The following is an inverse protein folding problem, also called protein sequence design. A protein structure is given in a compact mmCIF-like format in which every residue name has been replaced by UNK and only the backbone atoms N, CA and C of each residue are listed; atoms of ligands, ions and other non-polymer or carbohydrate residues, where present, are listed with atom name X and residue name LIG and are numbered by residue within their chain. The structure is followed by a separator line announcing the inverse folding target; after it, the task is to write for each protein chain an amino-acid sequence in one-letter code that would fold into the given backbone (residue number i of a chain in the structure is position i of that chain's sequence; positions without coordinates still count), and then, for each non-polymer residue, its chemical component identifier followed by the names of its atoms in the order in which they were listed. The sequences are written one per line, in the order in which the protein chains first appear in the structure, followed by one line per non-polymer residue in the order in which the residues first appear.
data_IF_767130304786
#
_entry.id   IF_767130304786
#
_cell.length_a   1.000
_cell.length_b   1.000
_cell.length_c   1.000
_cell.angle_alpha   90.00
_cell.angle_beta   90.00
_cell.angle_gamma   90.00
#
_symmetry.space_group_name_H-M   'P 1'
#
loop_
_entity.id
_entity.type
_entity.pdbx_description
1 polymer ?
#
# COMPACT_ATOMS: atom_id res chain seq x y z
N UNK A 1 0.28 -14.12 48.05
CA UNK A 1 -0.62 -13.15 47.42
C UNK A 1 0.55 -12.90 46.17
N UNK A 2 0.94 -13.49 45.05
CA UNK A 2 2.27 -13.07 44.32
C UNK A 2 1.79 -12.12 43.32
N UNK A 3 2.58 -10.34 43.57
CA UNK A 3 2.86 -9.58 42.72
C UNK A 3 2.68 -10.22 41.52
N UNK A 4 2.11 -10.09 40.65
CA UNK A 4 2.10 -9.67 38.86
C UNK A 4 3.36 -8.53 38.36
N UNK A 5 4.57 -8.94 38.34
CA UNK A 5 5.13 -8.40 37.38
C UNK A 5 4.64 -7.53 36.58
N UNK A 6 4.64 -5.83 36.53
CA UNK A 6 4.38 -5.33 35.40
C UNK A 6 5.98 -5.53 34.76
N UNK A 7 5.53 -5.85 33.74
CA UNK A 7 6.86 -6.24 32.70
C UNK A 7 6.41 -4.68 31.92
N UNK A 8 7.72 -3.56 32.15
CA UNK A 8 7.03 -2.05 31.54
C UNK A 8 7.37 -2.34 29.81
N UNK A 9 5.59 -2.44 29.75
CA UNK A 9 5.62 -2.39 28.02
C UNK A 9 5.44 -0.92 27.59
N UNK A 10 6.83 -0.25 26.69
CA UNK A 10 6.95 0.30 26.35
C UNK A 10 6.10 0.79 24.79
N UNK A 11 5.05 1.54 25.66
CA UNK A 11 4.16 2.31 24.12
C UNK A 11 4.58 3.26 23.06
N UNK A 12 4.75 2.94 21.83
CA UNK A 12 4.76 3.94 21.21
C UNK A 12 3.44 4.04 20.20
N UNK A 13 2.92 5.66 20.42
CA UNK A 13 2.05 6.07 19.87
C UNK A 13 2.03 6.29 18.14
N UNK A 14 1.00 5.35 17.76
CA UNK A 14 0.84 5.11 15.77
C UNK A 14 -0.73 6.28 15.93
N UNK A 15 -0.21 7.35 14.98
CA UNK A 15 -1.64 8.41 14.42
C UNK A 15 -2.34 7.38 13.39
N UNK A 16 -3.24 7.14 13.68
CA UNK A 16 -4.19 6.86 12.40
C UNK A 16 -5.36 7.46 12.30
N UNK A 17 -5.99 7.79 10.94
CA UNK A 17 -7.27 8.55 10.54
C UNK A 17 -8.19 8.09 11.20
N UNK A 18 -8.76 9.21 11.41
CA UNK A 18 -10.09 8.77 12.16
C UNK A 18 -11.41 7.97 11.66
N UNK A 19 -11.12 7.97 10.10
CA UNK A 19 -11.84 7.35 9.38
C UNK A 19 -11.85 5.53 9.86
N UNK A 20 -10.57 5.51 9.83
CA UNK A 20 -9.81 4.20 9.93
C UNK A 20 -10.02 3.77 11.46
N UNK A 21 -10.08 4.60 12.20
CA UNK A 21 -10.32 4.27 14.29
C UNK A 21 -12.04 3.54 14.26
N UNK A 22 -12.89 4.46 13.30
CA UNK A 22 -14.53 4.37 12.97
C UNK A 22 -14.36 2.76 13.09
N UNK A 23 -14.11 2.44 11.71
CA UNK A 23 -14.07 1.31 11.02
C UNK A 23 -13.55 -0.37 11.85
N UNK A 24 -12.59 -0.02 12.78
CA UNK A 24 -11.86 -0.68 13.46
C UNK A 24 -13.17 -0.46 15.12
N UNK A 25 -13.23 0.33 15.34
CA UNK A 25 -14.39 0.59 16.65
C UNK A 25 -16.02 -0.49 16.11
N UNK A 26 -16.11 -0.11 14.50
CA UNK A 26 -17.16 -0.76 14.28
C UNK A 26 -17.25 -2.47 14.16
N UNK A 27 -16.12 -2.80 13.67
CA UNK A 27 -15.74 -4.00 13.57
C UNK A 27 -15.68 -4.63 15.56
N UNK A 28 -15.20 -4.20 16.25
CA UNK A 28 -15.18 -4.00 17.56
C UNK A 28 -16.61 -4.69 18.10
N UNK A 29 -17.31 -3.68 17.88
CA UNK A 29 -18.63 -3.11 18.61
C UNK A 29 -19.76 -4.45 17.85
N UNK A 30 -19.41 -4.72 16.44
CA UNK A 30 -19.99 -6.58 15.85
C UNK A 30 -19.38 -7.35 16.65
N UNK A 31 -18.18 -7.73 16.58
CA UNK A 31 -17.92 -9.28 17.00
C UNK A 31 -17.68 -9.38 18.59
N UNK A 32 -17.68 -8.24 19.70
CA UNK A 32 -17.65 -8.21 20.87
C UNK A 32 -19.43 -8.40 21.37
N UNK A 33 -20.54 -8.88 20.41
CA UNK A 33 -21.42 -8.57 20.90
C UNK A 33 -22.26 -10.11 21.28
N UNK A 34 -21.61 -10.92 20.73
CA UNK A 34 -21.58 -12.39 21.52
C UNK A 34 -21.01 -12.52 22.85
N UNK A 35 -21.81 -13.39 23.04
CA UNK A 35 -21.40 -13.57 24.96
C UNK A 35 -20.67 -14.67 25.18
N UNK A 36 -20.76 -15.58 24.01
CA UNK A 36 -19.48 -16.84 24.24
C UNK A 36 -18.44 -16.78 24.31
N UNK A 37 -17.63 -16.07 23.92
CA UNK A 37 -16.38 -15.51 24.04
C UNK A 37 -15.61 -14.29 24.51
N UNK A 38 -14.13 -14.38 25.22
CA UNK A 38 -13.80 -13.45 25.62
C UNK A 38 -13.67 -12.10 24.85
N UNK A 39 -13.65 -10.68 25.49
CA UNK A 39 -13.53 -9.88 24.62
C UNK A 39 -12.08 -9.78 23.71
N UNK A 40 -12.53 -9.08 22.13
CA UNK A 40 -11.28 -9.16 21.57
C UNK A 40 -10.98 -7.56 21.41
N UNK A 41 -9.67 -6.93 21.64
CA UNK A 41 -9.15 -5.70 21.81
C UNK A 41 -8.47 -5.28 20.40
N UNK A 42 -8.31 -4.48 20.38
CA UNK A 42 -8.22 -3.42 18.62
C UNK A 42 -6.52 -3.94 18.80
N UNK A 43 -5.95 -4.21 19.71
CA UNK A 43 -4.30 -4.31 19.62
C UNK A 43 -3.84 -6.23 19.00
N UNK A 44 -5.08 -7.03 19.48
CA UNK A 44 -5.09 -8.12 18.78
C UNK A 44 -5.67 -8.49 17.43
N UNK A 45 -6.66 -7.52 16.80
CA UNK A 45 -6.84 -7.33 15.46
C UNK A 45 -5.76 -7.31 15.04
N UNK A 46 -5.45 -5.68 15.62
CA UNK A 46 -3.72 -4.88 14.13
C UNK A 46 -2.90 -6.43 14.70
N UNK A 47 -2.23 -6.81 15.49
CA UNK A 47 -1.35 -7.87 15.43
C UNK A 47 -1.91 -8.63 14.37
N UNK A 48 -3.13 -9.29 14.91
CA UNK A 48 -3.42 -10.51 13.66
C UNK A 48 -3.10 -9.58 12.27
N UNK A 49 -3.61 -8.91 11.72
CA UNK A 49 -3.46 -8.24 10.53
C UNK A 49 -1.85 -7.93 9.96
N UNK A 50 -1.23 -7.40 10.87
CA UNK A 50 0.38 -7.38 10.72
C UNK A 50 1.07 -8.71 10.40
N UNK A 51 0.93 -9.33 11.15
CA UNK A 51 1.49 -10.69 11.52
C UNK A 51 0.75 -11.73 9.79
N UNK A 52 -0.39 -11.19 9.64
CA UNK A 52 -0.90 -12.36 7.89
C UNK A 52 -1.22 -11.12 6.67
N UNK A 53 -0.28 -10.62 6.94
CA UNK A 53 -0.21 -9.44 5.70
C UNK A 53 0.86 -10.44 4.53
N UNK A 54 0.09 -10.77 3.34
CA UNK A 54 0.72 -11.23 2.20
C UNK A 54 1.13 -9.85 1.63
N UNK A 55 2.73 -10.88 0.63
CA UNK A 55 3.14 -10.09 -0.20
C UNK A 55 2.26 -9.29 -1.64
N UNK A 56 1.18 -10.29 -1.99
CA UNK A 56 -0.20 -9.98 -2.55
C UNK A 56 -0.65 -8.72 -2.06
N UNK A 57 -1.26 -8.33 -0.89
CA UNK A 57 -2.01 -7.26 -0.40
C UNK A 57 -0.72 -6.53 -0.61
N UNK A 58 0.71 -6.66 0.02
CA UNK A 58 1.72 -5.95 0.03
C UNK A 58 1.58 -4.53 -1.67
N UNK A 59 1.69 -5.83 -2.65
CA UNK A 59 1.37 -5.29 -3.79
C UNK A 59 0.28 -4.42 -4.20
N UNK A 60 -0.87 -4.67 -3.70
CA UNK A 60 -2.04 -4.21 -4.03
C UNK A 60 -1.87 -2.42 -3.24
N UNK A 61 -1.88 -2.93 -1.95
CA UNK A 61 -1.68 -1.23 -1.38
C UNK A 61 -0.59 -0.17 -2.23
N UNK A 62 0.77 -0.78 -2.51
CA UNK A 62 1.73 -0.34 -3.34
C UNK A 62 1.02 0.10 -4.59
N UNK A 63 -0.04 -0.65 -5.27
CA UNK A 63 -0.44 0.10 -6.29
C UNK A 63 -1.10 1.00 -6.61
N UNK A 64 -2.27 0.88 -5.34
CA UNK A 64 -3.37 2.20 -4.92
C UNK A 64 -2.30 3.27 -4.79
N UNK A 65 -1.13 3.32 -4.36
CA UNK A 65 -0.63 4.45 -4.33
C UNK A 65 0.78 5.03 -5.50
N UNK A 66 0.48 4.40 -6.03
CA UNK A 66 1.29 4.63 -7.74
C UNK A 66 0.85 5.46 -7.60
N UNK A 67 2.10 6.91 -8.25
CA UNK A 67 1.83 8.01 -8.62
C UNK A 67 2.34 7.60 -10.05
N UNK A 68 2.33 9.11 -11.25
CA UNK A 68 2.90 9.16 -12.57
C UNK A 68 4.50 9.20 -12.35
N UNK A 69 5.21 9.61 -11.18
CA UNK A 69 6.70 10.20 -10.80
C UNK A 69 7.18 8.42 -10.38
N UNK A 70 6.53 7.71 -10.49
CA UNK A 70 6.66 6.49 -9.94
C UNK A 70 6.87 5.63 -10.96
N UNK A 71 5.56 5.43 -12.18
CA UNK A 71 5.81 4.98 -12.95
C UNK A 71 6.60 5.63 -14.16
N UNK A 72 6.73 6.79 -14.42
CA UNK A 72 7.89 7.08 -15.33
C UNK A 72 9.12 6.88 -14.67
N UNK A 73 9.66 6.80 -13.63
CA UNK A 73 11.22 6.34 -12.81
C UNK A 73 11.23 4.80 -13.58
N UNK A 74 10.36 4.08 -13.42
CA UNK A 74 10.02 2.12 -13.48
C UNK A 74 10.03 2.32 -15.20
N UNK A 75 8.94 2.71 -16.07
CA UNK A 75 9.51 2.62 -17.51
C UNK A 75 10.44 2.98 -17.99
N UNK A 76 10.77 3.90 -17.71
CA UNK A 76 12.44 4.64 -17.83
C UNK A 76 13.19 3.19 -17.69
N UNK A 77 13.48 2.68 -16.44
CA UNK A 77 14.30 1.69 -16.22
C UNK A 77 13.96 0.41 -17.35
N UNK A 78 12.44 0.39 -17.47
CA UNK A 78 11.89 -1.05 -18.38
C UNK A 78 12.64 -1.00 -19.62
N UNK A 79 12.78 0.42 -20.28
CA UNK A 79 13.13 0.82 -21.55
C UNK A 79 14.47 0.51 -21.64
N UNK A 80 15.21 1.11 -20.84
CA UNK A 80 16.65 1.15 -20.74
C UNK A 80 17.15 -0.75 -20.74
N UNK A 81 16.78 -1.47 -20.22
CA UNK A 81 16.65 -2.98 -20.01
C UNK A 81 16.67 -3.58 -21.39
N UNK A 82 15.75 -3.17 -22.15
CA UNK A 82 14.69 -3.99 -23.28
C UNK A 82 15.42 -3.10 -24.65
N UNK A 83 15.60 -1.73 -24.52
CA UNK A 83 16.05 -1.15 -25.81
C UNK A 83 17.60 -0.30 -25.63
N UNK A 84 18.30 -0.24 -24.29
CA UNK A 84 19.56 0.40 -23.90
C UNK A 84 19.03 1.58 -23.41
N UNK A 85 20.16 2.06 -22.73
CA UNK A 85 20.56 3.21 -21.59
C UNK A 85 19.71 5.02 -23.03
N UNK A 86 19.19 5.72 -22.26
CA UNK A 86 18.72 6.52 -22.88
C UNK A 86 18.84 7.86 -21.82
N UNK A 87 19.09 9.24 -22.51
CA UNK A 87 19.54 9.93 -21.40
C UNK A 87 18.19 10.96 -20.74
N UNK A 88 18.12 11.35 -19.59
CA UNK A 88 16.93 11.95 -18.79
C UNK A 88 16.32 13.27 -20.52
N UNK A 89 17.29 13.87 -21.22
CA UNK A 89 16.71 14.89 -21.87
C UNK A 89 15.96 14.25 -22.99
N UNK A 90 16.34 13.13 -23.42
CA UNK A 90 16.26 12.38 -25.14
C UNK A 90 14.19 11.45 -24.46
N UNK A 91 14.66 10.71 -23.08
CA UNK A 91 13.58 10.27 -22.33
C UNK A 91 12.39 11.11 -22.35
N UNK A 92 12.28 12.44 -21.94
CA UNK A 92 11.42 13.56 -21.95
C UNK A 92 11.03 14.21 -23.04
N UNK A 93 12.14 14.08 -24.04
CA UNK A 93 11.71 14.38 -25.81
C UNK A 93 10.51 13.49 -26.20
N UNK A 94 11.20 12.26 -26.53
CA UNK A 94 10.50 10.93 -26.52
C UNK A 94 9.21 11.06 -25.70
N UNK A 95 8.70 11.01 -24.60
CA UNK A 95 7.42 11.31 -23.82
C UNK A 95 6.88 12.50 -24.54
N UNK A 96 7.03 13.68 -24.64
CA UNK A 96 6.72 14.72 -25.26
C UNK A 96 6.00 14.70 -26.61
N UNK A 97 6.67 14.14 -27.58
CA UNK A 97 6.13 13.94 -28.73
C UNK A 97 5.65 12.80 -28.90
N UNK A 98 5.27 12.09 -28.30
CA UNK A 98 4.18 10.47 -28.17
C UNK A 98 5.05 9.63 -28.69
N UNK A 99 6.78 9.34 -29.17
CA UNK A 99 7.21 8.12 -29.28
C UNK A 99 7.16 6.91 -28.19
N UNK A 100 6.79 7.20 -26.91
CA UNK A 100 6.85 6.27 -25.71
C UNK A 100 5.34 6.12 -26.01
N UNK A 101 4.00 6.23 -26.44
CA UNK A 101 2.47 6.31 -26.37
C UNK A 101 2.27 4.56 -26.14
N UNK A 102 2.92 3.62 -27.14
CA UNK A 102 2.68 2.42 -27.28
C UNK A 102 3.51 1.13 -26.26
N UNK A 103 4.42 1.83 -25.98
CA UNK A 103 5.42 1.37 -24.55
C UNK A 103 4.59 1.57 -23.74
N UNK A 104 4.54 2.49 -23.20
CA UNK A 104 3.29 3.03 -22.08
C UNK A 104 2.34 2.35 -22.28
N UNK A 105 1.53 2.19 -23.15
CA UNK A 105 -0.09 1.39 -23.08
C UNK A 105 0.32 -0.03 -22.82
N UNK A 106 1.22 -0.75 -23.07
CA UNK A 106 1.32 -1.93 -22.92
C UNK A 106 2.44 -2.26 -21.64
N UNK A 107 3.03 -1.46 -21.06
CA UNK A 107 3.36 -1.81 -20.18
C UNK A 107 3.16 -0.77 -18.84
N UNK A 108 2.29 0.24 -18.59
CA UNK A 108 2.44 0.98 -17.37
C UNK A 108 0.99 0.19 -16.61
N UNK A 109 1.27 0.19 -15.38
CA UNK A 109 0.76 -0.16 -14.24
C UNK A 109 -0.72 0.35 -13.77
N UNK A 110 -0.42 2.23 -14.30
CA UNK A 110 -1.49 3.26 -14.37
C UNK A 110 -2.29 2.74 -15.70
N UNK A 111 -3.49 2.58 -15.69
CA UNK A 111 -4.46 2.18 -17.53
C UNK A 111 -4.70 3.68 -17.43
N UNK A 112 -4.32 4.26 -18.24
CA UNK A 112 -4.45 5.59 -18.85
C UNK A 112 -5.77 4.77 -19.76
N UNK A 113 -7.33 5.73 -19.06
CA UNK A 113 -8.35 5.63 -19.71
C UNK A 113 -7.76 6.36 -21.07
N UNK A 114 -7.91 5.53 -22.27
CA UNK A 114 -8.07 6.05 -23.60
C UNK A 114 -9.48 6.35 -23.57
N UNK A 115 -10.29 7.73 -23.44
CA UNK A 115 -11.74 8.07 -23.81
C UNK A 115 -11.25 7.93 -25.52
N UNK A 116 -12.17 6.91 -25.61
CA UNK A 116 -12.79 6.48 -26.84
C UNK A 116 -13.00 7.71 -28.03
#
# INVERSE_FOLDING_TARGET
MSKKENKNVTYNSLRVKNETKALLQNLLTKINKNEDCGKITSDKIIHHLVTNVTNEDIKALQLESITWEHEDRRLKKLWEKKKGKISESKWKEMLYIGQLAEFINEHSRLKVRTNA
#
